data_IF_586530289988
#
_entry.id   IF_586530289988
#
_cell.length_a   1.000
_cell.length_b   1.000
_cell.length_c   1.000
_cell.angle_alpha   90.00
_cell.angle_beta   90.00
_cell.angle_gamma   90.00
#
_symmetry.space_group_name_H-M   'P 1'
#
loop_
_entity.id
_entity.type
_entity.pdbx_description
1 polymer ?
#
# COMPACT_ATOMS: atom_id res chain seq x y z
N UNK A 1 -15.28 -16.15 -16.49
CA UNK A 1 -15.90 -16.50 -15.83
C UNK A 1 -14.00 -17.03 -14.57
N UNK A 2 -14.23 -17.03 -13.52
CA UNK A 2 -12.87 -17.60 -12.85
C UNK A 2 -12.70 -19.35 -13.22
N UNK A 3 -11.60 -19.45 -12.95
CA UNK A 3 -11.37 -21.02 -13.26
C UNK A 3 -10.91 -21.91 -11.81
N UNK A 4 -11.39 -23.17 -11.86
CA UNK A 4 -10.98 -23.87 -10.74
C UNK A 4 -9.94 -24.52 -10.77
N UNK A 5 -8.80 -24.21 -9.91
CA UNK A 5 -7.69 -25.20 -9.78
C UNK A 5 -7.18 -25.08 -8.36
N UNK A 6 -6.00 -26.44 -8.30
CA UNK A 6 -5.31 -26.75 -6.98
C UNK A 6 -4.19 -25.49 -6.47
N UNK A 7 -3.69 -24.43 -7.43
CA UNK A 7 -2.85 -24.02 -7.30
C UNK A 7 -3.19 -22.18 -7.67
N UNK A 8 -2.59 -21.55 -6.77
CA UNK A 8 -2.89 -20.06 -7.03
C UNK A 8 -2.37 -19.22 -8.45
N UNK A 9 -1.49 -20.08 -9.14
CA UNK A 9 -0.73 -19.00 -10.22
C UNK A 9 -1.49 -19.62 -11.55
N UNK A 10 -2.46 -20.89 -11.67
CA UNK A 10 -2.55 -21.80 -12.86
C UNK A 10 -3.00 -21.08 -13.73
N UNK A 11 -3.85 -19.91 -13.67
CA UNK A 11 -4.25 -18.28 -14.86
C UNK A 11 -2.78 -17.81 -14.66
N UNK A 12 -1.64 -17.72 -14.42
CA UNK A 12 -0.63 -16.55 -14.13
C UNK A 12 -1.20 -15.56 -13.49
N UNK A 13 0.04 -14.58 -13.59
CA UNK A 13 0.13 -13.39 -12.99
C UNK A 13 -0.09 -12.15 -13.87
N UNK A 14 -0.47 -10.67 -13.18
CA UNK A 14 -0.31 -9.56 -14.23
C UNK A 14 0.02 -8.72 -13.21
N UNK A 15 0.48 -7.24 -13.68
CA UNK A 15 1.02 -6.39 -12.96
C UNK A 15 0.08 -4.94 -13.09
N UNK A 16 -0.53 -4.91 -14.42
CA UNK A 16 -1.31 -4.12 -14.52
C UNK A 16 -1.02 -2.49 -14.72
N UNK A 17 0.02 -2.71 -16.08
CA UNK A 17 0.92 -1.99 -16.25
C UNK A 17 2.00 -2.33 -17.35
N UNK A 18 2.97 -1.90 -16.94
CA UNK A 18 3.82 -2.01 -17.94
C UNK A 18 5.34 -2.23 -17.39
N UNK A 19 6.23 -2.76 -17.25
CA UNK A 19 7.37 -3.02 -16.77
C UNK A 19 8.39 -3.46 -17.62
N UNK A 20 9.51 -2.52 -17.98
CA UNK A 20 10.79 -2.76 -19.06
C UNK A 20 11.85 -3.98 -18.78
N UNK A 21 12.71 -4.36 -19.37
CA UNK A 21 13.88 -4.96 -19.44
C UNK A 21 14.78 -4.42 -18.40
N UNK A 22 15.65 -5.70 -17.67
CA UNK A 22 16.45 -4.94 -17.22
C UNK A 22 17.37 -6.23 -16.52
N UNK A 23 18.74 -6.02 -16.30
CA UNK A 23 19.73 -7.18 -15.44
C UNK A 23 19.42 -7.10 -14.33
N UNK A 24 19.66 -8.64 -13.94
CA UNK A 24 19.94 -9.70 -13.07
C UNK A 24 21.29 -8.58 -12.20
N UNK A 25 22.01 -9.45 -11.38
CA UNK A 25 22.87 -9.00 -10.44
C UNK A 25 24.29 -9.80 -11.15
N UNK A 26 24.22 -10.56 -11.89
CA UNK A 26 25.10 -11.56 -13.10
C UNK A 26 25.58 -10.62 -14.16
N UNK A 27 24.23 -9.61 -14.86
CA UNK A 27 24.21 -8.86 -16.04
C UNK A 27 23.39 -9.17 -16.97
N UNK A 28 22.89 -10.78 -16.95
CA UNK A 28 22.06 -11.15 -18.25
C UNK A 28 20.75 -9.83 -17.69
N UNK A 29 20.47 -9.98 -19.45
CA UNK A 29 19.22 -8.93 -19.57
C UNK A 29 18.08 -10.19 -19.41
N UNK A 30 16.74 -9.79 -18.71
CA UNK A 30 15.81 -10.14 -18.03
C UNK A 30 14.58 -9.47 -18.37
N UNK A 31 14.10 -10.52 -19.35
CA UNK A 31 12.56 -9.37 -20.24
C UNK A 31 11.89 -9.47 -19.05
N UNK A 32 10.94 -7.96 -19.44
CA UNK A 32 10.02 -7.61 -18.11
C UNK A 32 10.71 -7.72 -16.20
N UNK A 33 11.68 -7.26 -16.21
CA UNK A 33 12.11 -7.55 -15.17
C UNK A 33 11.53 -6.91 -13.74
N UNK A 34 11.09 -7.82 -13.23
CA UNK A 34 10.44 -7.19 -11.74
C UNK A 34 10.88 -6.50 -11.03
N UNK A 35 10.87 -5.29 -11.01
CA UNK A 35 11.87 -4.70 -9.57
C UNK A 35 11.36 -3.05 -10.34
N UNK A 36 11.15 -2.44 -8.79
CA UNK A 36 10.18 -0.98 -8.98
C UNK A 36 11.07 0.31 -9.81
N UNK A 37 12.12 0.16 -9.64
CA UNK A 37 13.15 0.62 -11.07
C UNK A 37 12.47 0.55 -12.46
N UNK A 38 12.03 -0.84 -13.06
CA UNK A 38 11.56 -1.15 -14.21
C UNK A 38 9.94 -0.50 -14.17
N UNK A 39 9.33 -0.19 -13.12
CA UNK A 39 8.20 -0.08 -13.69
C UNK A 39 7.59 1.17 -14.69
N UNK A 40 7.51 0.62 -16.08
CA UNK A 40 6.92 2.16 -16.80
C UNK A 40 5.60 2.95 -16.79
N UNK A 41 4.40 2.38 -16.09
CA UNK A 41 3.55 2.51 -15.51
C UNK A 41 2.61 1.57 -14.99
N UNK A 42 1.39 2.41 -14.26
CA UNK A 42 0.65 1.35 -13.54
C UNK A 42 -0.58 2.02 -14.09
N UNK A 43 -1.99 1.26 -14.33
CA UNK A 43 -3.15 1.64 -14.68
C UNK A 43 -4.31 1.11 -13.75
N UNK A 44 -3.83 0.56 -13.17
CA UNK A 44 -4.94 -0.33 -12.32
C UNK A 44 -4.34 0.09 -10.61
N UNK A 45 -4.81 0.66 -9.67
CA UNK A 45 -4.65 0.75 -8.28
C UNK A 45 -5.08 -1.17 -7.80
N UNK A 46 -4.35 -1.39 -6.96
CA UNK A 46 -4.83 -3.03 -6.12
C UNK A 46 -4.21 -3.20 -4.80
N UNK A 47 -5.49 -3.02 -4.09
CA UNK A 47 -5.96 -3.53 -3.01
C UNK A 47 -5.50 -4.63 -2.24
N UNK A 48 -4.62 -5.52 -1.79
CA UNK A 48 -5.04 -6.83 -1.37
C UNK A 48 -5.16 -7.00 0.24
N UNK A 49 -6.18 -7.03 0.69
CA UNK A 49 -6.86 -7.51 1.87
C UNK A 49 -6.61 -8.80 2.18
N UNK A 50 -5.90 -9.23 3.30
CA UNK A 50 -5.62 -10.87 4.03
C UNK A 50 -6.18 -10.68 5.52
N UNK A 51 -6.07 -10.14 6.08
CA UNK A 51 -6.87 -9.99 7.50
C UNK A 51 -7.76 -8.86 7.83
N UNK A 52 -9.25 -9.87 7.39
CA UNK A 52 -10.65 -9.14 7.24
C UNK A 52 -11.53 -9.69 8.54
N UNK A 53 -11.64 -8.85 9.62
CA UNK A 53 -12.67 -9.70 10.24
C UNK A 53 -13.71 -9.28 10.13
N UNK A 54 -14.43 -8.56 9.31
CA UNK A 54 -16.09 -8.30 8.42
C UNK A 54 -16.10 -8.25 7.58
N UNK A 55 -16.30 -8.78 6.78
CA UNK A 55 -16.15 -8.66 4.84
C UNK A 55 -17.44 -7.93 4.39
N UNK A 56 -18.60 -7.47 5.40
CA UNK A 56 -19.28 -6.49 4.73
C UNK A 56 -18.79 -5.04 5.43
N UNK A 57 -18.39 -5.26 6.58
CA UNK A 57 -17.87 -3.92 7.19
C UNK A 57 -16.82 -3.02 6.07
N UNK A 58 -15.82 -4.02 5.76
CA UNK A 58 -15.12 -3.37 4.85
C UNK A 58 -15.88 -3.26 3.45
N UNK A 59 -17.01 -4.41 2.80
CA UNK A 59 -17.38 -3.98 1.85
C UNK A 59 -17.75 -2.10 1.86
N UNK A 60 -18.82 -2.28 2.99
CA UNK A 60 -19.40 -0.80 3.21
C UNK A 60 -18.35 0.09 3.49
N UNK A 61 -17.29 0.18 3.53
CA UNK A 61 -16.12 1.13 3.57
C UNK A 61 -15.98 1.36 2.50
N UNK A 62 -15.46 0.30 1.52
CA UNK A 62 -14.93 0.43 0.17
C UNK A 62 -16.21 1.53 -0.49
N UNK A 63 -17.31 1.04 -0.41
CA UNK A 63 -18.62 1.67 -1.10
C UNK A 63 -19.07 3.08 -0.88
N UNK A 64 -18.76 3.37 0.66
CA UNK A 64 -18.91 4.53 1.12
C UNK A 64 -17.65 5.32 0.44
N UNK A 65 -16.26 5.09 0.93
CA UNK A 65 -15.13 5.34 0.27
C UNK A 65 -15.06 6.39 -0.99
N UNK A 66 -15.88 5.25 -1.85
CA UNK A 66 -15.43 5.11 -3.04
C UNK A 66 -16.78 4.80 -4.21
N UNK A 67 -17.76 5.60 -3.68
CA UNK A 67 -18.87 5.76 -4.04
C UNK A 67 -19.34 6.63 -5.26
N UNK A 68 -18.54 6.94 -5.98
CA UNK A 68 -18.95 7.54 -7.25
C UNK A 68 -17.81 7.28 -8.59
N UNK A 69 -16.80 5.95 -8.27
CA UNK A 69 -15.89 5.40 -8.80
C UNK A 69 -15.62 4.32 -9.30
N UNK A 70 -15.65 3.60 -10.21
CA UNK A 70 -15.40 2.24 -10.64
C UNK A 70 -14.77 1.54 -9.77
N UNK A 71 -14.74 0.80 -9.32
CA UNK A 71 -14.13 -0.53 -8.24
C UNK A 71 -14.78 -2.10 -8.36
N UNK A 72 -14.16 -3.01 -8.68
CA UNK A 72 -14.36 -4.43 -8.43
C UNK A 72 -13.41 -5.11 -7.47
N UNK A 73 -13.85 -6.02 -6.07
CA UNK A 73 -13.58 -6.73 -5.82
C UNK A 73 -13.79 -7.87 -5.77
N UNK A 74 -12.78 -8.77 -5.59
CA UNK A 74 -13.11 -10.71 -5.24
C UNK A 74 -12.64 -11.04 -4.62
N UNK A 75 -13.22 -12.46 -3.87
CA UNK A 75 -12.19 -13.31 -2.84
C UNK A 75 -10.91 -13.62 -3.51
N UNK A 76 -10.07 -14.00 -2.98
CA UNK A 76 -8.88 -14.44 -3.36
C UNK A 76 -8.24 -15.86 -3.30
N UNK A 77 -7.72 -16.80 -3.48
CA UNK A 77 -7.38 -17.78 -3.80
C UNK A 77 -7.38 -18.51 -2.59
N UNK A 78 -6.72 -17.69 -1.62
CA UNK A 78 -6.90 -18.18 0.29
C UNK A 78 -7.71 -18.12 0.95
N UNK A 79 -9.04 -17.62 0.10
CA UNK A 79 -10.06 -16.60 0.88
C UNK A 79 -11.39 -18.51 1.59
N UNK A 80 -11.42 -18.26 2.93
CA UNK A 80 -12.32 -19.45 3.01
C UNK A 80 -13.23 -18.37 4.38
N UNK A 81 -14.42 -19.13 4.58
CA UNK A 81 -15.45 -18.76 5.69
C UNK A 81 -15.04 -18.38 7.08
N UNK A 82 -14.14 -18.49 7.84
CA UNK A 82 -13.25 -18.52 8.92
C UNK A 82 -12.25 -17.08 8.17
N UNK A 83 -11.74 -17.29 7.35
CA UNK A 83 -10.57 -16.10 6.91
C UNK A 83 -10.75 -15.53 5.87
N UNK A 84 -11.72 -14.26 5.85
CA UNK A 84 -12.29 -13.59 4.35
C UNK A 84 -10.71 -13.13 3.97
N UNK A 85 -10.63 -12.99 2.80
CA UNK A 85 -9.56 -12.38 1.86
C UNK A 85 -10.14 -11.92 0.42
N UNK A 86 -9.49 -9.90 0.57
CA UNK A 86 -10.41 -10.33 -1.34
C UNK A 86 -9.29 -8.89 -1.84
N UNK A 87 -9.43 -8.42 -2.93
CA UNK A 87 -8.58 -8.36 -3.50
C UNK A 87 -9.89 -6.96 -4.95
N UNK A 88 -9.12 -5.87 -4.26
CA UNK A 88 -9.61 -4.75 -4.45
C UNK A 88 -8.95 -3.89 -6.06
N UNK A 89 -9.51 -3.94 -6.80
CA UNK A 89 -9.12 -3.33 -8.43
C UNK A 89 -9.84 -1.71 -8.60
N UNK A 90 -8.98 -1.17 -8.39
CA UNK A 90 -9.57 0.19 -8.88
C UNK A 90 -9.04 1.28 -10.37
N UNK A 91 -9.45 0.78 -11.38
CA UNK A 91 -9.05 1.06 -12.75
C UNK A 91 -8.59 2.77 -12.58
N UNK A 92 -7.89 3.43 -13.17
CA UNK A 92 -7.59 4.34 -13.71
C UNK A 92 -7.88 5.12 -14.88
N UNK A 93 -8.00 6.65 -14.55
CA UNK A 93 -7.76 7.33 -16.25
C UNK A 93 -6.97 7.95 -17.09
N UNK A 94 -5.70 7.56 -16.56
CA UNK A 94 -4.52 7.80 -16.97
C UNK A 94 -3.54 6.76 -16.07
N UNK A 95 -2.32 6.50 -17.15
CA UNK A 95 -1.15 6.30 -16.43
C UNK A 95 -0.16 6.62 -15.61
N UNK A 96 0.26 6.02 -14.91
CA UNK A 96 1.00 6.60 -13.83
C UNK A 96 2.22 6.28 -13.42
N UNK A 97 2.97 6.78 -12.90
CA UNK A 97 4.34 6.40 -12.34
C UNK A 97 4.47 5.25 -11.50
N UNK A 98 5.77 4.60 -11.20
CA UNK A 98 5.80 3.99 -10.26
C UNK A 98 5.79 4.44 -8.42
N UNK A 99 5.99 5.91 -8.76
CA UNK A 99 6.28 6.80 -6.80
C UNK A 99 4.75 7.45 -6.95
N UNK A 100 4.02 7.52 -7.88
CA UNK A 100 2.74 8.30 -8.22
C UNK A 100 1.64 6.97 -7.54
N UNK A 101 2.10 5.87 -7.76
CA UNK A 101 1.31 4.59 -7.52
C UNK A 101 1.61 4.38 -5.75
N UNK A 102 2.74 4.00 -5.60
CA UNK A 102 2.85 3.94 -4.27
C UNK A 102 2.17 5.69 -3.09
N UNK A 103 2.58 6.53 -3.40
CA UNK A 103 1.62 7.90 -3.07
C UNK A 103 0.00 7.45 -2.74
N UNK A 104 -0.82 7.21 -3.97
CA UNK A 104 -2.11 7.06 -4.22
C UNK A 104 -2.64 5.57 -3.44
N UNK A 105 -1.78 4.37 -3.56
CA UNK A 105 -2.10 3.23 -3.08
C UNK A 105 -2.22 3.77 -1.60
N UNK A 106 -1.64 4.50 -1.17
CA UNK A 106 -1.10 4.72 0.63
C UNK A 106 -2.63 5.71 0.78
N UNK A 107 -2.50 6.47 -0.06
CA UNK A 107 -3.97 7.59 0.04
C UNK A 107 -5.56 6.55 -0.03
N UNK A 108 -5.46 5.79 -0.96
CA UNK A 108 -6.76 4.85 -0.72
C UNK A 108 -6.56 4.30 0.24
N UNK A 109 -6.03 3.92 0.82
CA UNK A 109 -5.76 2.69 1.52
C UNK A 109 -6.34 3.38 3.24
N UNK A 110 -5.77 4.90 3.48
CA UNK A 110 -5.72 5.73 4.57
C UNK A 110 -7.73 5.84 4.11
N UNK A 111 -7.62 6.44 2.97
CA UNK A 111 -9.67 6.61 2.85
C UNK A 111 -10.37 5.82 2.99
N UNK A 112 -10.68 4.42 3.00
CA UNK A 112 -11.15 3.11 3.00
C UNK A 112 -11.03 2.90 4.58
N UNK A 113 -9.67 3.13 5.39
CA UNK A 113 -9.39 2.91 6.76
C UNK A 113 -9.73 1.52 6.95
N UNK A 114 -9.24 0.40 6.34
CA UNK A 114 -9.19 -0.75 6.33
C UNK A 114 -7.30 -1.28 6.58
N UNK A 115 -6.77 -2.10 6.94
CA UNK A 115 -5.66 -2.99 6.87
C UNK A 115 -5.17 -3.63 5.64
N UNK A 116 -3.95 -2.80 4.84
CA UNK A 116 -3.93 -3.52 3.61
C UNK A 116 -2.31 -4.25 3.57
N UNK A 117 -2.53 -5.29 2.99
CA UNK A 117 -1.33 -5.75 2.92
C UNK A 117 -0.15 -4.95 2.12
N UNK A 118 0.69 -4.68 3.30
CA UNK A 118 2.01 -3.47 2.43
C UNK A 118 2.71 -3.91 1.32
N UNK A 119 2.36 -5.38 0.89
CA UNK A 119 2.72 -5.64 -0.54
C UNK A 119 1.80 -4.94 -1.56
N UNK A 120 0.69 -4.02 -1.02
CA UNK A 120 0.18 -3.77 -2.16
C UNK A 120 0.91 -2.21 -2.74
N UNK A 121 1.42 -1.57 -1.95
CA UNK A 121 2.17 -0.45 -1.54
C UNK A 121 3.68 -0.70 -3.39
N UNK A 122 3.62 -1.62 -3.45
CA UNK A 122 4.82 -2.04 -4.32
C UNK A 122 4.28 -1.88 -5.90
N UNK A 123 4.81 -0.77 -6.54
CA UNK A 123 4.74 -0.76 -8.34
C UNK A 123 4.98 -2.35 -8.94
N UNK A 124 5.96 -2.89 -8.83
CA UNK A 124 6.29 -4.08 -9.35
C UNK A 124 5.59 -5.11 -8.85
N UNK A 125 5.03 -5.44 -8.14
CA UNK A 125 3.98 -6.59 -7.58
C UNK A 125 3.33 -6.74 -8.43
N UNK A 126 3.17 -8.21 -8.46
CA UNK A 126 2.30 -9.11 -9.32
C UNK A 126 1.32 -9.71 -8.59
N UNK A 127 -0.05 -9.57 -9.46
CA UNK A 127 -1.15 -10.32 -8.72
C UNK A 127 -1.83 -11.36 -9.43
N UNK A 128 -1.69 -12.23 -8.88
CA UNK A 128 -2.74 -13.99 -9.41
C UNK A 128 -3.64 -13.40 -9.96
N UNK A 129 -3.84 -14.05 -11.63
CA UNK A 129 -4.75 -14.12 -11.92
C UNK A 129 -6.01 -14.77 -11.16
N UNK A 130 -7.28 -14.54 -11.49
CA UNK A 130 -8.52 -15.22 -10.46
C UNK A 130 -8.23 -16.49 -10.94
N UNK A 131 -8.42 -17.33 -9.76
CA UNK A 131 -8.54 -18.80 -9.59
C UNK A 131 -9.29 -19.27 -8.19
N UNK A 132 -10.35 -20.04 -8.38
CA UNK A 132 -10.67 -20.65 -7.19
C UNK A 132 -10.07 -21.79 -6.79
N UNK A 133 -10.02 -21.62 -5.54
CA UNK A 133 -9.75 -23.09 -4.93
C UNK A 133 -10.88 -23.94 -4.84
N UNK A 134 -10.77 -25.34 -4.92
CA UNK A 134 -11.78 -26.17 -5.47
C UNK A 134 -12.59 -26.59 -4.20
N UNK A 135 -13.59 -26.08 -4.36
CA UNK A 135 -14.60 -26.26 -3.21
C UNK A 135 -15.08 -24.95 -2.45
N UNK A 136 -14.55 -23.94 -3.07
CA UNK A 136 -13.57 -22.70 -1.50
C UNK A 136 -15.49 -21.37 -2.71
N UNK A 137 -15.61 -20.95 -2.20
CA UNK A 137 -16.45 -19.92 -2.71
C UNK A 137 -15.97 -18.75 -3.03
N UNK A 138 -16.88 -18.30 -3.94
CA UNK A 138 -15.89 -17.12 -4.82
C UNK A 138 -17.53 -16.14 -4.56
N UNK A 139 -16.80 -14.73 -4.30
CA UNK A 139 -17.63 -13.82 -3.95
C UNK A 139 -17.30 -12.24 -4.85
N UNK A 140 -17.84 -12.04 -5.70
CA UNK A 140 -17.45 -10.77 -6.19
C UNK A 140 -17.90 -9.48 -6.34
N UNK A 141 -17.99 -8.48 -5.93
CA UNK A 141 -18.94 -7.01 -6.18
C UNK A 141 -17.93 -5.75 -7.16
N UNK A 142 -19.16 -5.25 -7.40
CA UNK A 142 -18.79 -4.22 -8.94
C UNK A 142 -19.65 -3.05 -8.19
N UNK A 143 -18.85 -1.82 -8.72
CA UNK A 143 -19.23 -0.07 -9.01
C UNK A 143 -18.93 -0.07 -10.19
N UNK A 144 -20.35 0.15 -10.75
CA UNK A 144 -20.56 0.22 -12.08
C UNK A 144 -20.27 2.16 -12.24
N UNK A 145 -19.65 2.83 -11.83
CA UNK A 145 -19.27 4.41 -12.05
C UNK A 145 -18.12 4.55 -13.10
N UNK A 146 -18.10 6.26 -13.30
CA UNK A 146 -16.70 6.54 -13.72
C UNK A 146 -15.40 6.14 -13.22
N UNK A 147 -14.21 5.75 -14.18
CA UNK A 147 -13.39 5.10 -13.87
C UNK A 147 -12.41 6.28 -12.87
N UNK A 148 -12.02 6.13 -12.28
CA UNK A 148 -10.86 6.97 -10.77
C UNK A 148 -10.22 7.74 -11.53
N UNK A 149 -10.42 9.08 -11.63
CA UNK A 149 -9.44 10.30 -11.96
C UNK A 149 -8.10 10.55 -11.01
N UNK A 150 -7.46 10.71 -11.94
CA UNK A 150 -5.92 10.72 -11.51
C UNK A 150 -6.11 11.96 -10.80
N UNK A 151 -6.09 13.02 -10.94
CA UNK A 151 -6.37 14.76 -10.41
C UNK A 151 -7.28 14.83 -9.10
N UNK A 152 -8.06 13.49 -9.27
CA UNK A 152 -8.80 13.31 -7.71
C UNK A 152 -7.79 12.60 -6.80
N UNK A 153 -7.13 11.54 -7.12
CA UNK A 153 -6.52 11.42 -6.68
C UNK A 153 -5.02 12.18 -6.11
N UNK A 154 -4.64 12.93 -6.82
CA UNK A 154 -3.15 14.32 -6.47
C UNK A 154 -4.15 15.32 -5.43
N UNK A 155 -5.78 15.17 -5.54
CA UNK A 155 -6.41 16.06 -4.13
C UNK A 155 -6.13 15.75 -3.37
N UNK A 156 -6.31 14.15 -3.17
CA UNK A 156 -6.61 13.81 -1.72
C UNK A 156 -5.18 13.34 -1.26
N UNK A 157 -4.40 12.70 -1.90
CA UNK A 157 -3.17 13.16 -1.62
C UNK A 157 -2.60 14.72 -0.79
N UNK A 158 -2.84 15.77 -1.33
CA UNK A 158 -2.40 16.88 -0.60
C UNK A 158 -3.46 16.95 0.78
N UNK A 159 -4.91 16.26 0.71
CA UNK A 159 -5.59 16.39 1.93
C UNK A 159 -4.68 15.59 2.81
N UNK A 160 -4.19 14.36 2.66
CA UNK A 160 -3.49 13.41 3.42
C UNK A 160 -2.13 13.78 3.92
N UNK A 161 -1.51 14.61 3.04
CA UNK A 161 -0.44 15.41 4.23
C UNK A 161 -0.40 16.23 4.35
N UNK A 162 -1.33 17.06 4.50
CA UNK A 162 -2.32 18.00 5.14
C UNK A 162 -2.19 17.31 6.67
N UNK A 163 -3.48 16.38 6.84
CA UNK A 163 -3.66 15.77 7.98
C UNK A 163 -2.99 15.18 8.71
N UNK A 164 -1.81 14.50 8.14
CA UNK A 164 -0.65 13.88 8.71
C UNK A 164 0.77 15.01 9.08
N UNK A 165 0.42 16.19 8.48
CA UNK A 165 1.51 17.08 8.35
C UNK A 165 1.33 17.12 10.20
N UNK A 166 2.32 16.80 11.43
CA UNK A 166 2.61 16.91 12.63
C UNK A 166 2.78 18.56 13.07
N UNK A 167 1.22 18.65 14.06
CA UNK A 167 1.65 19.59 14.24
C UNK A 167 3.10 20.40 14.23
N UNK A 168 3.28 21.73 13.42
CA UNK A 168 4.81 21.82 13.42
C UNK A 168 5.06 21.89 14.77
N UNK A 169 6.03 21.01 14.66
CA UNK A 169 7.16 20.68 16.28
C UNK A 169 7.76 22.25 16.26
N UNK A 170 7.02 22.88 17.05
CA UNK A 170 7.67 24.40 17.50
C UNK A 170 9.03 24.24 17.48
N UNK A 171 9.59 25.24 16.75
CA UNK A 171 10.91 24.66 16.97
C UNK A 171 12.30 23.74 18.23
N UNK A 172 12.85 22.70 17.61
CA UNK A 172 13.68 22.18 17.82
C UNK A 172 14.65 22.91 18.48
N UNK A 173 14.19 23.96 19.51
CA UNK A 173 15.01 24.82 20.69
C UNK A 173 16.36 23.91 20.91
N UNK A 174 17.61 24.08 20.20
CA UNK A 174 18.73 23.22 20.23
C UNK A 174 19.10 23.44 21.88
N UNK A 175 18.92 22.14 22.35
CA UNK A 175 18.94 21.70 23.91
C UNK A 175 20.48 22.35 23.99
N UNK A 176 20.65 23.24 25.11
CA UNK A 176 22.11 23.52 25.37
C UNK A 176 23.32 22.73 25.81
N UNK A 177 24.07 22.86 26.18
CA UNK A 177 25.19 21.60 26.30
C UNK A 177 25.19 21.39 27.47
N UNK A 178 24.59 22.11 28.47
CA UNK A 178 24.13 21.62 29.72
C UNK A 178 22.90 20.28 29.87
N UNK A 179 22.07 20.47 29.32
CA UNK A 179 21.27 19.58 29.18
C UNK A 179 22.14 18.24 28.36
N UNK A 180 22.72 18.49 27.43
CA UNK A 180 24.03 17.47 27.07
C UNK A 180 24.63 16.86 28.03
N UNK A 181 25.31 17.02 28.74
CA UNK A 181 26.38 17.57 29.93
C UNK A 181 25.11 16.46 31.16
N UNK A 182 24.12 17.00 31.85
CA UNK A 182 23.37 16.14 32.63
C UNK A 182 22.45 14.70 31.68
N UNK A 183 22.52 14.81 30.63
CA UNK A 183 22.24 13.54 30.42
C UNK A 183 23.74 12.20 30.28
N UNK A 184 24.63 12.64 30.06
CA UNK A 184 25.75 12.10 29.83
C UNK A 184 26.20 11.26 31.38
N UNK A 185 25.68 12.10 32.66
CA UNK A 185 25.88 11.24 33.61
C UNK A 185 24.78 10.38 34.21
N UNK A 186 23.69 10.30 32.92
CA UNK A 186 22.50 9.36 33.55
C UNK A 186 21.03 9.79 33.26
N UNK A 187 20.07 9.04 33.13
CA UNK A 187 18.87 9.37 33.18
C UNK A 187 18.16 8.73 34.46
N UNK A 188 17.48 9.73 34.98
CA UNK A 188 16.21 8.84 36.05
C UNK A 188 15.53 8.00 35.75
N UNK A 189 14.77 7.12 36.29
CA UNK A 189 13.88 5.92 36.18
C UNK A 189 12.54 6.59 35.27
N UNK A 190 12.23 6.24 34.24
CA UNK A 190 11.22 6.64 33.19
C UNK A 190 11.60 7.45 32.39
N UNK A 191 12.65 8.55 32.49
CA UNK A 191 13.36 9.23 31.11
C UNK A 191 14.40 8.39 29.96
N UNK A 192 14.43 7.34 30.22
CA UNK A 192 15.52 6.71 29.81
C UNK A 192 14.93 6.45 28.44
N UNK A 193 13.57 6.09 28.08
CA UNK A 193 13.00 6.15 26.45
C UNK A 193 13.39 7.15 25.91
N UNK A 194 13.38 8.24 26.43
CA UNK A 194 13.11 9.98 25.69
C UNK A 194 14.80 10.45 25.88
N UNK A 195 15.27 10.01 26.59
CA UNK A 195 17.33 10.09 26.54
C UNK A 195 17.71 9.11 25.50
N UNK A 196 17.28 7.93 25.29
CA UNK A 196 17.72 7.35 23.99
C UNK A 196 17.21 8.07 22.70
N UNK A 197 16.22 8.01 22.63
CA UNK A 197 15.19 8.41 21.27
C UNK A 197 16.23 9.96 20.75
N UNK A 198 16.40 10.84 21.79
CA UNK A 198 17.12 12.03 21.55
C UNK A 198 18.83 11.60 21.07
N UNK A 199 19.31 10.66 21.71
CA UNK A 199 20.55 10.38 21.13
C UNK A 199 20.83 9.52 20.12
N UNK A 200 19.46 8.59 19.54
CA UNK A 200 19.67 8.06 18.16
C UNK A 200 19.08 9.42 17.44
N UNK A 201 18.55 10.53 17.83
CA UNK A 201 17.93 11.42 16.42
C UNK A 201 19.39 12.29 16.39
N UNK A 202 20.35 12.49 17.29
CA UNK A 202 21.39 13.07 17.08
C UNK A 202 23.17 12.10 16.12
N UNK A 203 22.59 11.35 16.19
CA UNK A 203 23.70 10.15 15.55
C UNK A 203 23.38 10.31 14.10
N UNK A 204 21.85 10.54 14.06
CA UNK A 204 21.43 10.00 12.49
C UNK A 204 21.16 11.41 11.91
N UNK A 205 20.93 12.48 12.31
CA UNK A 205 20.95 13.80 11.63
C UNK A 205 21.95 14.83 11.50
N UNK A 206 23.49 14.64 12.25
CA UNK A 206 24.39 15.31 11.60
C UNK A 206 25.07 15.02 10.69
N UNK A 207 25.27 16.04 9.76
CA UNK A 207 25.69 15.85 8.67
C UNK A 207 26.99 15.70 8.29
#
# INVERSE_FOLDING_TARGET
MPIEANYKYARGVAVYGDIKDGANDHGEIIKKHRNDKNVIYRNVIVLDYDEINDLKQLHEAISSALSNVAWFWHTSFSHTTEQSRIRLYIPLNERISADDYRKYTKVLANKIGHKVDEGSYQPSRCFALTVIQKGHIFIKRVNDCPIMDVDMLEQWSKEYKQSNASPNVIGYTRRDSAYWRELSFGTTEGNRNNALASLVCLLYTSP
#
